data_IF_472146026383
#
_entry.id   IF_472146026383
#
_cell.length_a   1.000
_cell.length_b   1.000
_cell.length_c   1.000
_cell.angle_alpha   90.00
_cell.angle_beta   90.00
_cell.angle_gamma   90.00
#
_symmetry.space_group_name_H-M   'P 1'
#
loop_
_entity.id
_entity.type
_entity.pdbx_description
1 polymer ?
#
# COMPACT_ATOMS: atom_id res chain seq x y z
N UNK A 1 -17.48 12.96 -22.62
CA UNK A 1 -17.82 13.77 -21.19
C UNK A 1 -17.68 15.26 -21.45
N UNK A 2 -16.77 15.86 -21.65
CA UNK A 2 -16.12 17.49 -22.27
C UNK A 2 -15.93 17.69 -23.78
N UNK A 3 -15.21 16.18 -24.23
CA UNK A 3 -14.67 16.83 -25.99
C UNK A 3 -13.49 17.86 -25.99
N UNK A 4 -12.76 18.06 -24.89
CA UNK A 4 -12.24 19.34 -25.14
C UNK A 4 -10.94 18.94 -26.02
N UNK A 5 -10.62 17.94 -26.36
CA UNK A 5 -9.09 16.89 -27.17
C UNK A 5 -10.02 15.64 -27.57
N UNK A 6 -9.46 16.37 -29.28
CA UNK A 6 -10.11 15.06 -30.21
C UNK A 6 -9.44 13.92 -29.91
N UNK A 7 -10.61 12.81 -29.86
CA UNK A 7 -10.32 11.21 -30.03
C UNK A 7 -9.12 10.73 -30.73
N UNK A 8 -8.98 11.61 -31.82
CA UNK A 8 -7.57 11.22 -32.88
C UNK A 8 -6.31 11.54 -32.21
N UNK A 9 -5.95 12.63 -31.93
CA UNK A 9 -5.10 13.05 -30.99
C UNK A 9 -4.76 11.81 -29.28
N UNK A 10 -6.05 11.71 -29.00
CA UNK A 10 -5.99 10.48 -27.70
C UNK A 10 -5.13 9.00 -28.32
N UNK A 11 -5.54 8.16 -29.91
CA UNK A 11 -5.42 7.74 -30.21
C UNK A 11 -3.53 7.62 -31.20
N UNK A 12 -3.38 8.76 -31.60
CA UNK A 12 -2.23 9.42 -32.10
C UNK A 12 -1.25 9.33 -30.92
N UNK A 13 -1.73 9.32 -29.42
CA UNK A 13 -0.49 9.32 -28.48
C UNK A 13 -0.49 8.62 -27.54
N UNK A 14 -1.00 6.84 -28.35
CA UNK A 14 -0.78 5.42 -27.74
C UNK A 14 0.66 5.22 -27.07
N UNK A 15 1.73 5.35 -28.11
CA UNK A 15 2.98 5.23 -28.09
C UNK A 15 4.00 6.36 -26.65
N UNK A 16 3.03 6.91 -26.38
CA UNK A 16 3.59 7.82 -24.86
C UNK A 16 3.12 6.34 -23.59
N UNK A 17 2.23 5.77 -23.85
CA UNK A 17 2.04 5.26 -23.17
C UNK A 17 2.59 3.58 -22.94
N UNK A 18 3.40 2.81 -23.90
CA UNK A 18 4.40 1.81 -24.12
C UNK A 18 5.73 2.79 -23.49
N UNK A 19 5.58 3.93 -23.88
CA UNK A 19 7.00 4.43 -23.10
C UNK A 19 6.95 4.82 -21.90
N UNK A 20 6.05 5.20 -21.49
CA UNK A 20 5.91 5.00 -19.89
C UNK A 20 6.02 3.80 -19.27
N UNK A 21 5.20 3.15 -19.63
CA UNK A 21 4.77 1.54 -19.26
C UNK A 21 6.55 0.92 -18.89
N UNK A 22 7.51 1.57 -20.24
CA UNK A 22 8.71 0.53 -20.63
C UNK A 22 9.76 1.25 -19.05
N UNK A 23 9.03 2.70 -19.26
CA UNK A 23 10.32 3.59 -17.49
C UNK A 23 9.98 2.94 -16.30
N UNK A 24 8.52 2.37 -15.99
CA UNK A 24 7.56 2.22 -15.07
C UNK A 24 8.50 0.49 -14.52
N UNK A 25 8.87 0.21 -15.61
CA UNK A 25 8.90 -1.60 -15.59
C UNK A 25 10.49 -1.35 -15.17
N UNK A 26 11.34 -0.85 -16.11
CA UNK A 26 12.53 -0.47 -15.34
C UNK A 26 13.40 -0.10 -14.35
N UNK A 27 12.21 0.89 -14.19
CA UNK A 27 12.23 1.70 -12.25
C UNK A 27 11.97 0.25 -11.51
N UNK A 28 11.10 -0.21 -11.70
CA UNK A 28 10.77 -1.76 -10.84
C UNK A 28 12.16 -2.49 -10.90
N UNK A 29 12.75 -2.76 -11.68
CA UNK A 29 14.03 -3.83 -12.18
C UNK A 29 14.85 -3.66 -10.58
N UNK A 30 15.58 -2.20 -10.24
CA UNK A 30 15.49 -1.60 -9.47
C UNK A 30 15.52 -2.61 -7.85
N UNK A 31 14.55 -3.31 -7.76
CA UNK A 31 14.03 -3.91 -6.89
C UNK A 31 14.44 -5.39 -6.79
N UNK A 32 14.51 -5.71 -7.73
CA UNK A 32 15.14 -6.95 -8.04
C UNK A 32 16.45 -7.22 -8.28
N UNK A 33 17.26 -6.88 -7.32
CA UNK A 33 18.97 -6.72 -6.96
C UNK A 33 18.61 -8.22 -5.85
N UNK A 34 19.43 -9.22 -6.46
CA UNK A 34 19.49 -10.73 -5.81
C UNK A 34 20.24 -10.69 -4.59
N UNK A 35 21.63 -9.86 -3.86
CA UNK A 35 21.66 -9.50 -2.74
C UNK A 35 20.64 -9.20 -1.86
N UNK A 36 19.61 -8.05 -2.63
CA UNK A 36 18.72 -7.40 -1.26
C UNK A 36 17.66 -8.53 -1.29
N UNK A 37 17.52 -9.34 -1.76
CA UNK A 37 16.31 -10.18 -2.48
C UNK A 37 16.94 -11.52 -1.36
N UNK A 38 18.53 -11.90 -0.83
CA UNK A 38 18.64 -13.30 -0.55
C UNK A 38 18.78 -12.26 0.90
N UNK A 39 19.04 -10.80 1.09
CA UNK A 39 18.62 -10.30 2.59
C UNK A 39 17.41 -10.23 2.92
N UNK A 40 16.50 -10.23 2.28
CA UNK A 40 15.06 -10.36 2.68
C UNK A 40 15.02 -11.51 3.09
N UNK A 41 14.86 -11.35 4.27
CA UNK A 41 14.75 -12.84 5.22
C UNK A 41 13.04 -13.91 4.97
N UNK A 42 12.74 -14.84 4.35
CA UNK A 42 12.10 -15.68 4.12
C UNK A 42 10.66 -15.21 4.59
N UNK A 43 10.66 -14.98 5.82
CA UNK A 43 9.36 -14.60 6.23
C UNK A 43 8.67 -13.04 4.87
N UNK A 44 9.34 -12.47 4.77
CA UNK A 44 8.93 -11.35 3.84
C UNK A 44 8.59 -11.78 2.44
N UNK A 45 9.45 -12.67 2.00
CA UNK A 45 9.11 -13.09 0.82
C UNK A 45 7.37 -13.85 0.57
N UNK A 46 7.48 -14.44 1.87
CA UNK A 46 6.49 -15.80 2.02
C UNK A 46 5.21 -14.78 2.08
N UNK A 47 5.44 -13.62 2.93
CA UNK A 47 4.31 -13.07 2.86
C UNK A 47 3.92 -11.66 1.53
N UNK A 48 5.10 -11.48 1.32
CA UNK A 48 4.69 -10.85 -0.16
C UNK A 48 3.78 -11.37 -0.97
N UNK A 49 4.27 -12.79 -1.20
CA UNK A 49 3.42 -14.26 -2.05
C UNK A 49 2.21 -14.15 -1.84
N UNK A 50 2.09 -14.51 -0.25
CA UNK A 50 0.91 -14.80 -0.17
C UNK A 50 -0.07 -13.46 -0.15
N UNK A 51 0.07 -12.31 0.31
CA UNK A 51 -0.33 -11.24 0.23
C UNK A 51 -1.04 -10.82 -1.48
N UNK A 52 0.43 -10.98 -2.29
CA UNK A 52 -0.35 -11.04 -3.70
C UNK A 52 -1.12 -11.83 -4.24
N UNK A 53 -0.77 -13.16 -4.24
CA UNK A 53 -1.75 -14.39 -4.93
C UNK A 53 -2.48 -14.52 -4.58
N UNK A 54 -2.62 -14.22 -2.83
CA UNK A 54 -4.13 -14.31 -2.40
C UNK A 54 -5.31 -13.60 -2.66
N UNK A 55 -4.94 -12.27 -2.86
CA UNK A 55 -5.34 -10.95 -3.58
C UNK A 55 -5.95 -11.48 -5.02
N UNK A 56 -4.76 -11.62 -5.63
CA UNK A 56 -5.05 -12.28 -7.07
C UNK A 56 -6.30 -13.38 -7.12
N UNK A 57 -5.67 -14.17 -6.63
CA UNK A 57 -6.92 -15.60 -6.51
C UNK A 57 -8.34 -15.29 -6.25
N UNK A 58 -8.36 -14.32 -5.13
CA UNK A 58 -9.69 -14.20 -4.44
C UNK A 58 -10.40 -13.42 -5.48
N UNK A 59 -9.57 -12.20 -6.22
CA UNK A 59 -10.13 -11.58 -7.48
C UNK A 59 -10.95 -12.32 -8.84
N UNK A 60 -10.09 -13.06 -8.99
CA UNK A 60 -10.77 -14.04 -10.46
C UNK A 60 -11.85 -14.64 -9.54
N UNK A 61 -11.32 -15.93 -8.36
CA UNK A 61 -12.60 -16.01 -8.06
C UNK A 61 -14.16 -15.64 -7.92
N UNK A 62 -14.05 -14.40 -7.73
CA UNK A 62 -14.86 -13.61 -7.05
C UNK A 62 -15.89 -13.38 -9.03
N UNK A 63 -14.71 -12.57 -9.38
CA UNK A 63 -15.11 -12.53 -10.68
C UNK A 63 -15.68 -13.35 -11.60
N UNK A 64 -15.22 -14.68 -11.60
CA UNK A 64 -15.61 -16.24 -12.23
C UNK A 64 -17.19 -16.50 -11.56
N UNK A 65 -17.06 -16.33 -10.41
CA UNK A 65 -18.27 -17.15 -9.73
C UNK A 65 -19.50 -16.08 -9.79
N UNK A 66 -19.27 -14.85 -9.19
CA UNK A 66 -20.44 -14.20 -9.00
C UNK A 66 -20.59 -13.36 -9.93
N UNK A 67 -20.11 -12.74 -11.20
CA UNK A 67 -19.78 -12.14 -12.40
C UNK A 67 -19.92 -13.03 -13.73
N UNK A 68 -19.70 -14.28 -13.63
CA UNK A 68 -19.85 -14.84 -14.64
C UNK A 68 -18.74 -14.29 -15.96
N UNK A 69 -17.91 -13.70 -15.62
CA UNK A 69 -16.78 -13.07 -16.65
C UNK A 69 -16.23 -14.35 -16.97
N UNK A 70 -15.39 -13.90 -18.36
CA UNK A 70 -14.42 -14.50 -19.10
C UNK A 70 -13.48 -15.28 -18.30
N UNK A 71 -12.75 -16.19 -18.25
CA UNK A 71 -11.02 -16.34 -17.72
C UNK A 71 -10.22 -15.62 -17.80
N UNK A 72 -10.07 -15.40 -19.05
CA UNK A 72 -8.81 -14.38 -19.48
C UNK A 72 -9.15 -13.32 -18.58
N UNK A 73 -10.64 -12.55 -18.93
CA UNK A 73 -10.75 -10.89 -18.02
C UNK A 73 -10.34 -11.06 -16.51
N UNK A 74 -11.09 -12.37 -15.69
CA UNK A 74 -10.87 -12.36 -14.24
C UNK A 74 -9.62 -12.70 -14.14
N UNK A 75 -8.53 -13.89 -14.62
CA UNK A 75 -7.24 -13.78 -14.55
C UNK A 75 -6.22 -12.29 -15.02
N UNK A 76 -6.70 -11.36 -15.37
CA UNK A 76 -5.55 -10.67 -15.85
C UNK A 76 -6.65 -9.49 -14.67
N UNK A 77 -7.36 -9.08 -14.25
CA UNK A 77 -8.09 -8.31 -13.48
C UNK A 77 -7.28 -8.50 -12.23
N UNK A 78 -7.47 -10.10 -11.84
CA UNK A 78 -7.02 -10.48 -10.86
C UNK A 78 -5.34 -10.11 -10.49
N UNK A 79 -4.71 -10.77 -11.49
CA UNK A 79 -3.31 -10.56 -11.46
C UNK A 79 -3.20 -8.76 -11.33
N UNK A 80 -3.41 -7.56 -11.61
CA UNK A 80 -3.77 -6.14 -11.59
C UNK A 80 -3.68 -5.85 -10.72
N UNK A 81 -5.04 -6.53 -9.70
CA UNK A 81 -5.47 -6.61 -8.48
C UNK A 81 -4.53 -6.80 -7.10
N UNK A 82 -3.26 -7.58 -7.77
CA UNK A 82 -2.44 -7.70 -7.05
C UNK A 82 -1.09 -6.32 -6.34
N UNK A 83 -1.21 -5.46 -7.58
CA UNK A 83 -0.26 -4.81 -7.47
C UNK A 83 -0.82 -3.81 -6.05
N UNK A 84 0.42 -3.00 -5.67
CA UNK A 84 0.45 -1.71 -4.82
C UNK A 84 1.26 -0.63 -5.04
N UNK A 85 0.60 0.37 -4.93
CA UNK A 85 1.33 1.70 -4.98
C UNK A 85 2.41 2.30 -3.53
N UNK A 86 3.41 2.00 -3.66
CA UNK A 86 4.27 2.56 -2.34
C UNK A 86 4.15 4.18 -1.76
N UNK A 87 3.48 5.19 -3.15
CA UNK A 87 3.75 6.45 -2.83
C UNK A 87 3.25 7.17 -1.46
N UNK A 88 1.99 6.90 -1.32
CA UNK A 88 1.03 6.97 -0.47
C UNK A 88 1.37 6.83 1.22
N UNK A 89 1.28 5.69 1.28
CA UNK A 89 2.49 4.98 2.21
C UNK A 89 3.46 4.66 2.73
N UNK A 90 4.59 5.21 1.70
CA UNK A 90 5.99 5.67 1.88
C UNK A 90 6.03 7.30 2.35
N UNK A 91 5.49 8.09 2.02
CA UNK A 91 4.90 9.34 2.06
C UNK A 91 4.73 10.00 3.77
N UNK A 92 3.22 8.85 4.08
CA UNK A 92 2.64 8.92 5.04
C UNK A 92 3.58 8.46 6.34
N UNK A 93 4.29 7.32 6.27
CA UNK A 93 5.36 6.99 6.74
C UNK A 93 6.39 8.21 7.00
N UNK A 94 7.06 8.95 6.19
CA UNK A 94 7.96 10.05 6.14
C UNK A 94 7.31 11.03 6.92
N UNK A 95 5.67 11.75 6.80
CA UNK A 95 5.24 12.48 7.61
C UNK A 95 4.87 12.33 9.42
N UNK A 96 4.56 11.25 9.35
CA UNK A 96 4.49 10.96 10.99
C UNK A 96 5.88 10.37 11.39
N UNK A 97 6.55 10.71 11.02
CA UNK A 97 8.38 9.68 11.43
C UNK A 97 8.19 8.52 11.67
N UNK A 98 7.42 7.27 10.99
CA UNK A 98 7.08 6.24 11.83
C UNK A 98 7.86 5.56 11.71
N UNK A 99 8.30 4.50 12.83
CA UNK A 99 9.80 3.15 12.46
C UNK A 99 8.91 2.07 13.29
N UNK A 100 10.08 1.19 13.16
CA UNK A 100 9.79 -0.14 14.38
C UNK A 100 9.51 -0.91 12.83
N UNK A 101 9.15 -2.60 13.86
CA UNK A 101 8.88 -3.54 12.64
C UNK A 101 8.10 -4.22 11.51
N UNK A 102 7.03 -2.67 12.16
CA UNK A 102 5.78 -3.05 10.82
C UNK A 102 6.09 -2.35 9.64
N UNK A 103 7.24 -0.80 9.82
CA UNK A 103 7.29 -0.23 8.87
C UNK A 103 8.32 -0.69 8.18
N UNK A 104 9.25 -1.47 8.54
CA UNK A 104 10.69 -2.13 7.94
C UNK A 104 9.90 -3.66 7.19
N UNK A 105 8.95 -4.04 7.42
CA UNK A 105 8.07 -5.03 6.98
C UNK A 105 7.11 -4.27 5.31
N UNK A 106 6.61 -3.42 5.74
CA UNK A 106 5.37 -2.59 4.89
C UNK A 106 6.50 -2.04 3.86
N UNK A 107 7.85 -1.62 3.92
CA UNK A 107 9.00 -0.88 3.06
C UNK A 107 9.38 -2.15 2.14
N UNK A 108 9.85 -3.23 2.63
CA UNK A 108 9.60 -4.69 1.92
C UNK A 108 9.37 -5.09 1.42
N UNK A 109 8.04 -5.35 1.58
CA UNK A 109 6.36 -5.41 0.89
C UNK A 109 6.25 -4.44 -0.40
N UNK A 110 5.76 -3.87 -0.06
CA UNK A 110 5.73 -2.55 -1.21
C UNK A 110 6.77 -2.65 -2.51
N UNK A 111 8.21 -2.98 -2.25
CA UNK A 111 8.96 -2.93 -2.55
C UNK A 111 9.49 -4.05 -4.01
N UNK A 112 8.61 -5.05 -3.12
CA UNK A 112 8.53 -6.19 -4.30
C UNK A 112 7.69 -6.05 -5.13
N UNK A 113 6.16 -6.05 -4.35
CA UNK A 113 4.98 -6.62 -4.61
C UNK A 113 4.57 -5.87 -6.43
N UNK A 114 5.44 -5.31 -7.04
CA UNK A 114 5.37 -4.62 -8.57
C UNK A 114 6.15 -5.69 -9.33
N UNK A 115 7.02 -5.92 -8.32
CA UNK A 115 7.57 -7.02 -9.56
C UNK A 115 7.06 -8.62 -9.37
N UNK A 116 6.22 -8.77 -8.62
CA UNK A 116 5.14 -10.08 -8.00
C UNK A 116 3.93 -9.78 -8.93
N UNK A 117 3.49 -8.98 -9.31
CA UNK A 117 2.09 -8.39 -9.99
C UNK A 117 2.44 -8.36 -11.31
N UNK A 118 3.85 -7.77 -11.54
CA UNK A 118 4.07 -8.09 -12.93
C UNK A 118 4.46 -9.31 -13.43
N UNK A 119 5.45 -10.37 -12.66
CA UNK A 119 5.03 -11.37 -13.19
C UNK A 119 3.62 -12.42 -13.08
N UNK A 120 3.22 -12.17 -11.84
CA UNK A 120 1.57 -12.71 -12.19
C UNK A 120 0.75 -12.54 -13.18
N UNK A 121 0.81 -10.73 -14.02
CA UNK A 121 -0.04 -10.91 -15.08
C UNK A 121 0.72 -10.89 -16.15
N UNK A 122 2.07 -11.45 -16.41
CA UNK A 122 2.53 -12.12 -17.14
C UNK A 122 2.56 -13.62 -17.69
N UNK A 123 2.18 -14.32 -16.31
CA UNK A 123 1.18 -15.17 -16.50
C UNK A 123 0.31 -15.52 -17.02
N UNK A 124 -0.69 -14.38 -16.13
CA UNK A 124 -1.83 -14.21 -16.51
C UNK A 124 -2.35 -14.46 -18.22
N UNK A 125 -1.25 -12.95 -18.91
CA UNK A 125 -1.60 -13.25 -19.82
C UNK A 125 -1.24 -14.13 -20.50
N UNK A 126 -0.14 -14.74 -20.63
CA UNK A 126 -0.04 -15.87 -21.63
C UNK A 126 -1.12 -16.99 -21.55
N UNK A 127 -1.71 -17.49 -20.46
CA UNK A 127 -3.09 -18.10 -20.06
C UNK A 127 -3.82 -17.80 -21.20
N UNK A 128 -4.39 -16.07 -20.61
CA UNK A 128 -5.03 -15.21 -21.42
C UNK A 128 -5.19 -15.36 -23.18
N UNK A 129 -4.60 -15.00 -23.71
CA UNK A 129 -3.49 -15.17 -25.31
C UNK A 129 -3.89 -16.67 -25.44
N UNK A 130 -3.58 -17.77 -24.66
CA UNK A 130 -3.66 -19.16 -25.05
C UNK A 130 -5.32 -19.53 -24.95
N UNK A 131 -6.43 -18.95 -24.62
CA UNK A 131 -7.65 -19.35 -24.61
C UNK A 131 -8.46 -18.96 -25.61
N UNK A 132 -8.02 -17.95 -25.94
CA UNK A 132 -8.51 -17.48 -27.21
C UNK A 132 -9.00 -18.61 -28.87
N UNK A 133 -8.07 -19.11 -28.89
CA UNK A 133 -8.03 -20.47 -29.87
C UNK A 133 -8.78 -21.93 -29.53
N UNK A 134 -9.74 -22.04 -30.09
CA UNK A 134 -10.63 -23.27 -29.61
C UNK A 134 -9.98 -24.94 -30.06
N UNK A 135 -8.83 -24.80 -30.89
CA UNK A 135 -7.66 -25.76 -31.35
C UNK A 135 -6.40 -25.51 -30.15
N UNK A 136 -6.04 -26.42 -29.13
CA UNK A 136 -5.15 -25.99 -28.55
C UNK A 136 -3.45 -27.08 -29.34
N UNK A 137 -3.44 -26.43 -30.32
CA UNK A 137 -2.47 -27.16 -31.14
C UNK A 137 -1.01 -26.62 -29.76
N UNK A 138 0.00 -27.11 -29.96
CA UNK A 138 1.30 -27.36 -29.17
C UNK A 138 2.08 -26.06 -29.70
N UNK A 139 1.87 -25.88 -31.16
CA UNK A 139 2.52 -24.82 -31.69
C UNK A 139 2.16 -23.00 -31.43
N UNK A 140 0.29 -23.10 -30.70
CA UNK A 140 -0.05 -22.01 -30.51
C UNK A 140 0.42 -21.83 -29.04
N UNK A 141 1.11 -22.56 -28.20
CA UNK A 141 1.30 -22.10 -26.63
C UNK A 141 3.06 -21.64 -26.88
N UNK A 142 3.65 -22.76 -27.72
CA UNK A 142 5.09 -23.04 -27.37
C UNK A 142 5.90 -21.63 -27.93
N UNK A 143 5.39 -20.71 -29.13
CA UNK A 143 5.18 -20.02 -29.88
C UNK A 143 5.57 -18.47 -28.78
N UNK A 144 4.50 -17.84 -28.56
CA UNK A 144 4.31 -16.67 -27.48
C UNK A 144 5.23 -17.03 -26.17
N UNK A 145 5.68 -18.17 -25.96
CA UNK A 145 6.73 -18.65 -25.13
C UNK A 145 8.06 -18.16 -25.16
N UNK A 146 8.53 -19.14 -26.87
CA UNK A 146 9.55 -18.69 -27.32
C UNK A 146 10.32 -17.49 -27.58
N UNK A 147 9.13 -16.41 -27.71
CA UNK A 147 9.46 -15.09 -28.68
C UNK A 147 9.23 -14.26 -26.59
N UNK A 148 8.74 -14.91 -25.77
CA UNK A 148 8.94 -13.97 -24.54
C UNK A 148 10.61 -14.48 -23.97
N UNK A 149 10.55 -16.00 -23.84
CA UNK A 149 11.85 -16.11 -23.71
C UNK A 149 13.54 -15.39 -24.50
N UNK A 150 13.15 -15.21 -25.65
CA UNK A 150 14.11 -15.28 -26.61
C UNK A 150 13.81 -13.27 -26.28
N UNK A 151 12.80 -12.51 -26.24
CA UNK A 151 12.48 -10.82 -25.50
C UNK A 151 13.53 -10.90 -24.36
N UNK A 152 13.16 -12.26 -23.20
CA UNK A 152 14.72 -12.20 -21.93
C UNK A 152 15.83 -11.96 -22.48
N UNK A 153 15.68 -12.78 -22.95
CA UNK A 153 17.36 -13.27 -22.97
C UNK A 153 18.00 -12.14 -23.82
N UNK A 154 17.24 -11.31 -24.75
CA UNK A 154 17.69 -10.16 -25.41
C UNK A 154 18.17 -9.07 -24.75
N UNK A 155 16.44 -9.08 -23.54
CA UNK A 155 16.88 -8.17 -22.62
C UNK A 155 18.03 -7.86 -21.84
N UNK A 156 18.42 -9.10 -21.37
CA UNK A 156 20.20 -9.76 -20.39
C UNK A 156 20.39 -9.08 -20.80
N UNK A 157 21.17 -9.46 -22.46
CA UNK A 157 22.33 -9.58 -22.89
C UNK A 157 22.32 -8.07 -23.33
N UNK A 158 21.36 -7.14 -23.74
CA UNK A 158 21.45 -5.69 -23.64
C UNK A 158 21.72 -5.26 -22.14
N UNK A 159 21.21 -5.73 -21.18
CA UNK A 159 21.44 -5.11 -19.99
C UNK A 159 22.76 -4.88 -19.45
N UNK A 160 23.53 -6.07 -19.98
CA UNK A 160 25.07 -6.26 -19.82
C UNK A 160 25.62 -5.55 -20.72
N UNK A 161 25.44 -5.59 -22.04
CA UNK A 161 26.32 -4.67 -22.96
C UNK A 161 26.12 -3.31 -22.69
N UNK A 162 24.43 -2.81 -21.36
CA UNK A 162 24.32 -1.11 -21.32
C UNK A 162 25.31 -1.20 -20.15
N UNK A 163 25.74 -1.99 -19.48
CA UNK A 163 26.33 -1.60 -17.75
C UNK A 163 28.10 -1.66 -18.52
N UNK A 164 28.61 -2.64 -19.80
CA UNK A 164 29.83 -2.04 -20.32
C UNK A 164 30.10 -0.87 -20.88
N UNK A 165 28.65 -0.13 -21.92
CA UNK A 165 28.86 1.19 -22.07
C UNK A 165 29.07 2.21 -21.36
N UNK A 166 28.12 2.13 -19.97
CA UNK A 166 28.63 2.95 -19.07
C UNK A 166 29.47 3.72 -18.47
N UNK A 167 30.92 2.32 -18.43
CA UNK A 167 32.00 2.67 -18.41
C UNK A 167 32.44 4.40 -18.47
N UNK A 168 32.70 4.80 -17.43
CA UNK A 168 33.88 6.07 -17.81
C UNK A 168 32.78 7.20 -18.47
N UNK A 169 31.41 7.16 -18.48
CA UNK A 169 30.89 8.07 -19.04
C UNK A 169 30.09 9.18 -18.22
N UNK A 170 29.91 10.56 -18.53
CA UNK A 170 29.50 11.31 -17.76
C UNK A 170 27.77 10.74 -17.57
N UNK A 171 27.12 11.46 -16.30
CA UNK A 171 25.95 11.40 -16.26
C UNK A 171 25.17 11.40 -16.97
N UNK A 172 25.06 12.39 -18.10
CA UNK A 172 24.06 12.58 -18.88
C UNK A 172 24.21 11.35 -20.65
N UNK A 173 25.51 11.05 -20.96
CA UNK A 173 25.84 10.21 -21.83
C UNK A 173 25.08 8.86 -21.03
N UNK A 174 25.29 8.07 -19.53
CA UNK A 174 25.00 7.24 -18.69
C UNK A 174 22.72 7.63 -18.79
N UNK A 175 22.25 8.42 -18.73
CA UNK A 175 21.11 9.05 -18.88
C UNK A 175 20.29 8.17 -20.84
N UNK A 176 21.15 9.30 -21.33
CA UNK A 176 20.72 8.98 -23.10
C UNK A 176 21.16 7.47 -23.35
N UNK A 177 22.00 6.96 -22.89
CA UNK A 177 22.21 5.50 -23.27
C UNK A 177 21.12 5.04 -22.65
N UNK A 178 20.58 4.90 -21.88
CA UNK A 178 19.22 4.12 -20.87
C UNK A 178 18.02 4.26 -21.49
N UNK A 179 17.99 5.80 -21.64
CA UNK A 179 16.55 5.59 -22.92
C UNK A 179 16.57 5.12 -24.12
N UNK A 180 18.08 5.29 -24.46
CA UNK A 180 17.92 4.18 -25.31
C UNK A 180 17.84 3.03 -25.74
N UNK A 181 18.37 2.40 -24.66
CA UNK A 181 18.35 0.52 -24.24
C UNK A 181 16.63 0.58 -23.89
N UNK A 182 16.42 1.42 -23.16
CA UNK A 182 14.78 0.83 -22.89
C UNK A 182 13.62 1.63 -23.87
N UNK A 183 14.25 2.37 -25.04
CA UNK A 183 13.32 2.86 -26.11
C UNK A 183 13.71 1.45 -27.44
N UNK A 184 14.61 1.13 -27.67
CA UNK A 184 15.10 -0.85 -28.11
C UNK A 184 14.08 -1.36 -27.99
N UNK A 185 14.36 -1.80 -26.34
CA UNK A 185 13.79 -2.90 -25.79
C UNK A 185 11.80 -2.54 -26.40
N UNK A 186 11.76 -1.45 -25.96
CA UNK A 186 9.99 -1.37 -25.89
C UNK A 186 9.75 -1.21 -27.84
N UNK A 187 10.37 -0.91 -28.73
CA UNK A 187 10.19 -0.91 -30.31
C UNK A 187 10.49 -2.52 -30.71
N UNK A 188 11.44 -3.20 -30.13
CA UNK A 188 11.38 -4.50 -30.03
C UNK A 188 10.35 -5.27 -30.11
N UNK A 189 9.65 -5.13 -28.81
CA UNK A 189 8.59 -5.78 -28.76
C UNK A 189 7.54 -5.31 -29.26
N UNK A 190 7.07 -4.07 -29.19
CA UNK A 190 6.01 -3.53 -29.97
C UNK A 190 5.91 -4.27 -31.77
N UNK A 191 7.34 -4.21 -32.38
CA UNK A 191 7.30 -5.22 -33.31
C UNK A 191 7.44 -6.70 -33.67
N UNK A 192 7.02 -7.03 -32.57
CA UNK A 192 7.01 -8.33 -32.34
C UNK A 192 5.75 -8.80 -31.40
N UNK A 193 4.62 -7.78 -31.46
CA UNK A 193 3.46 -8.04 -30.43
C UNK A 193 3.21 -8.38 -29.29
N UNK A 194 4.72 -8.31 -28.33
CA UNK A 194 4.76 -9.06 -26.98
C UNK A 194 4.79 -7.40 -26.03
N UNK A 195 4.56 -7.72 -24.87
CA UNK A 195 4.66 -6.65 -24.24
C UNK A 195 6.11 -6.75 -23.97
N UNK A 196 6.37 -4.98 -24.02
CA UNK A 196 7.91 -4.93 -23.06
C UNK A 196 8.29 -4.77 -21.40
N UNK A 197 7.45 -4.96 -20.70
CA UNK A 197 7.32 -5.04 -19.88
C UNK A 197 8.42 -5.78 -18.70
N UNK A 198 8.28 -6.94 -19.29
CA UNK A 198 9.36 -8.17 -18.84
C UNK A 198 11.18 -7.88 -18.86
N UNK A 199 10.90 -7.23 -20.52
CA UNK A 199 12.44 -6.91 -20.84
C UNK A 199 12.78 -5.64 -20.39
N UNK A 200 12.29 -4.70 -19.82
CA UNK A 200 12.41 -3.41 -19.40
C UNK A 200 12.74 -3.50 -18.09
N UNK A 201 12.46 -4.40 -17.15
CA UNK A 201 12.32 -5.13 -16.18
C UNK A 201 13.27 -5.48 -16.02
N UNK A 202 14.14 -6.54 -16.74
CA UNK A 202 15.16 -7.46 -16.72
C UNK A 202 16.45 -6.54 -17.07
N UNK A 203 15.71 -5.44 -17.96
CA UNK A 203 17.17 -4.56 -18.35
C UNK A 203 17.93 -4.07 -17.03
N UNK A 204 16.65 -3.18 -16.19
CA UNK A 204 16.75 -2.87 -14.76
C UNK A 204 17.28 -3.33 -13.53
N UNK A 205 16.80 -4.36 -13.78
CA UNK A 205 17.08 -5.66 -13.05
C UNK A 205 18.78 -6.08 -13.11
N UNK A 206 19.00 -6.51 -14.66
CA UNK A 206 20.70 -6.94 -15.22
C UNK A 206 21.57 -5.71 -14.71
N UNK A 207 21.00 -4.28 -14.75
CA UNK A 207 22.09 -3.25 -14.43
C UNK A 207 22.10 -3.23 -12.57
N UNK A 208 21.16 -3.39 -12.16
CA UNK A 208 20.98 -3.34 -10.56
C UNK A 208 22.28 -4.57 -9.95
N UNK A 209 22.08 -5.72 -10.55
CA UNK A 209 22.64 -6.68 -9.76
C UNK A 209 24.34 -6.89 -10.58
N UNK A 210 24.88 -6.23 -11.92
CA UNK A 210 25.99 -6.31 -12.54
C UNK A 210 26.72 -4.81 -11.25
N UNK A 211 25.78 -3.77 -11.36
CA UNK A 211 26.52 -2.26 -10.93
C UNK A 211 26.60 -2.62 -9.68
N UNK A 212 25.85 -2.89 -8.77
CA UNK A 212 25.26 -2.98 -7.73
C UNK A 212 25.18 -1.41 -7.04
N UNK A 213 24.69 -0.71 -7.71
CA UNK A 213 24.54 1.12 -7.33
C UNK A 213 23.05 1.39 -7.66
N UNK A 214 22.41 2.04 -7.79
CA UNK A 214 20.98 2.99 -8.06
C UNK A 214 21.43 4.28 -8.65
N UNK A 215 22.38 4.85 -9.48
CA UNK A 215 22.18 5.96 -9.65
C UNK A 215 21.85 6.27 -11.11
N UNK A 216 21.98 5.46 -11.99
CA UNK A 216 21.04 5.47 -13.06
C UNK A 216 19.47 5.40 -12.84
N UNK A 217 18.91 4.70 -12.32
CA UNK A 217 17.26 4.66 -11.89
C UNK A 217 17.42 6.70 -11.33
N UNK A 218 18.28 6.81 -10.57
CA UNK A 218 17.92 8.49 -9.69
C UNK A 218 18.13 8.94 -10.92
N UNK A 219 19.32 8.93 -11.77
CA UNK A 219 19.25 10.10 -13.63
C UNK A 219 17.78 9.98 -14.53
N UNK A 220 17.07 8.44 -14.32
CA UNK A 220 16.42 8.07 -15.35
C UNK A 220 15.08 8.98 -14.49
N UNK A 221 14.80 8.87 -13.15
CA UNK A 221 13.97 9.52 -12.37
C UNK A 221 13.51 10.86 -12.10
N UNK A 222 14.41 11.82 -13.46
CA UNK A 222 14.91 12.85 -13.76
C UNK A 222 13.78 13.38 -14.85
N UNK A 223 13.84 12.54 -15.48
CA UNK A 223 12.76 12.65 -16.90
C UNK A 223 12.16 11.54 -17.46
N UNK A 224 11.47 10.87 -16.29
CA UNK A 224 10.29 10.40 -16.18
C UNK A 224 9.12 10.63 -15.47
N UNK A 225 8.78 11.90 -14.67
CA UNK A 225 7.93 12.82 -14.31
C UNK A 225 7.36 13.04 -15.49
N UNK A 226 7.47 13.84 -16.63
CA UNK A 226 6.41 14.47 -17.77
C UNK A 226 6.10 13.20 -18.14
N UNK A 227 6.60 12.30 -18.55
CA UNK A 227 6.33 10.94 -19.46
C UNK A 227 5.37 10.93 -18.51
N UNK A 228 5.22 10.00 -17.91
CA UNK A 228 4.26 9.86 -16.04
C UNK A 228 2.78 10.42 -16.47
N UNK A 229 3.37 12.05 -16.04
CA UNK A 229 1.97 13.18 -16.63
C UNK A 229 1.01 12.73 -17.60
N UNK A 230 2.17 13.04 -18.94
CA UNK A 230 0.77 12.67 -19.90
C UNK A 230 0.18 11.41 -20.18
N UNK A 231 0.95 10.18 -19.67
CA UNK A 231 -0.09 8.78 -19.65
C UNK A 231 -0.70 9.08 -18.50
N UNK A 232 -0.68 9.46 -17.32
CA UNK A 232 -1.97 9.66 -16.81
C UNK A 232 -3.10 10.37 -17.10
N UNK A 233 -2.49 11.70 -17.36
CA UNK A 233 -3.42 12.01 -18.55
C UNK A 233 -4.69 11.52 -19.51
N UNK A 234 -3.86 10.99 -20.57
CA UNK A 234 -3.76 9.97 -21.37
C UNK A 234 -5.00 8.58 -20.62
N UNK A 235 -4.70 7.93 -19.89
CA UNK A 235 -5.69 7.15 -19.38
C UNK A 235 -6.76 7.76 -18.24
N UNK A 236 -6.83 8.99 -17.62
CA UNK A 236 -7.83 9.63 -17.51
C UNK A 236 -8.73 9.86 -18.36
N UNK A 237 -8.10 10.32 -19.87
CA UNK A 237 -9.04 10.47 -20.69
C UNK A 237 -9.90 9.29 -21.20
N UNK A 238 -9.20 8.27 -21.15
CA UNK A 238 -9.41 7.33 -21.73
C UNK A 238 -10.83 6.42 -20.65
N UNK A 239 -10.96 7.22 -19.46
CA UNK A 239 -12.23 6.92 -17.90
C UNK A 239 -13.23 7.08 -18.83
N UNK A 240 -14.21 6.17 -19.65
CA UNK A 240 -15.84 6.44 -19.44
C UNK A 240 -16.46 6.77 -18.30
N UNK A 241 -17.11 8.20 -17.75
CA UNK A 241 -18.06 8.63 -17.12
C UNK A 241 -19.25 7.97 -17.44
N UNK A 242 -19.93 7.70 -18.76
CA UNK A 242 -20.97 7.20 -18.80
C UNK A 242 -21.05 5.87 -18.52
N UNK A 243 -20.11 4.69 -19.11
CA UNK A 243 -20.38 2.95 -18.49
C UNK A 243 -20.67 3.19 -17.31
N UNK A 244 -20.44 4.35 -16.01
CA UNK A 244 -20.34 4.01 -14.78
C UNK A 244 -21.24 3.42 -13.95
N UNK A 245 -22.75 3.35 -14.57
CA UNK A 245 -23.74 2.80 -14.17
C UNK A 245 -24.04 1.20 -13.71
N UNK A 246 -23.33 0.83 -15.23
CA UNK A 246 -23.33 -0.64 -15.06
C UNK A 246 -21.82 -1.37 -14.64
N UNK A 247 -21.11 -0.70 -15.00
CA UNK A 247 -19.64 -1.37 -14.86
C UNK A 247 -19.39 -0.54 -13.13
N UNK A 248 -20.30 0.24 -12.44
CA UNK A 248 -20.33 0.48 -11.40
C UNK A 248 -20.37 -0.18 -10.32
N UNK A 249 -21.33 -1.53 -10.61
CA UNK A 249 -21.34 -2.49 -9.39
C UNK A 249 -20.33 -3.52 -9.94
N UNK A 250 -19.61 -4.12 -10.87
CA UNK A 250 -18.28 -4.32 -11.17
C UNK A 250 -17.12 -4.15 -10.58
N UNK A 251 -17.21 -2.97 -10.59
CA UNK A 251 -15.95 -1.83 -10.20
C UNK A 251 -16.02 -1.64 -8.66
N UNK A 252 -17.28 -1.73 -7.95
CA UNK A 252 -17.17 -1.49 -6.36
C UNK A 252 -17.28 -2.70 -6.31
N UNK A 253 -17.43 -3.96 -6.64
CA UNK A 253 -17.13 -5.33 -5.91
C UNK A 253 -15.54 -5.37 -6.22
N UNK A 254 -15.26 -5.52 -7.14
CA UNK A 254 -13.95 -5.05 -7.18
C UNK A 254 -12.74 -4.51 -6.29
N UNK A 255 -13.17 -3.38 -6.15
CA UNK A 255 -12.65 -2.78 -4.87
C UNK A 255 -12.86 -3.27 -3.54
N UNK A 256 -14.14 -3.95 -3.48
CA UNK A 256 -14.69 -4.45 -2.41
C UNK A 256 -13.60 -5.55 -1.87
N UNK A 257 -13.67 -6.73 -3.10
CA UNK A 257 -13.28 -8.16 -3.17
C UNK A 257 -11.88 -7.72 -3.14
N UNK A 258 -11.05 -6.68 -3.69
CA UNK A 258 -9.51 -6.55 -3.37
C UNK A 258 -9.08 -6.44 -2.16
N UNK A 259 -9.84 -5.07 -1.65
CA UNK A 259 -9.26 -4.89 -0.36
C UNK A 259 -9.04 -6.17 1.00
N UNK A 260 -10.44 -6.92 0.96
CA UNK A 260 -10.62 -8.12 1.69
C UNK A 260 -9.41 -8.95 1.19
N UNK A 261 -9.24 -9.57 0.07
CA UNK A 261 -8.03 -10.33 0.06
C UNK A 261 -6.48 -9.78 0.03
N UNK A 262 -6.22 -8.37 0.24
CA UNK A 262 -4.85 -7.74 0.59
C UNK A 262 -4.94 -7.98 2.50
N UNK A 263 -6.71 -8.01 2.83
CA UNK A 263 -6.14 -8.18 4.00
C UNK A 263 -6.05 -9.48 4.17
N UNK A 264 -6.67 -10.43 4.07
CA UNK A 264 -6.83 -11.94 4.19
C UNK A 264 -5.46 -12.40 3.43
N UNK A 265 -4.66 -12.14 2.55
CA UNK A 265 -3.49 -12.55 1.90
C UNK A 265 -2.15 -12.32 2.80
N UNK A 266 -2.38 -10.92 3.26
CA UNK A 266 -1.16 -10.29 4.79
C UNK A 266 -1.75 -10.90 6.01
N UNK A 267 -2.91 -10.97 6.08
CA UNK A 267 -3.36 -12.14 7.06
C UNK A 267 -2.79 -13.40 7.42
N UNK A 268 -3.09 -14.23 6.54
CA UNK A 268 -2.20 -15.42 5.84
C UNK A 268 -1.06 -15.75 6.14
N UNK A 269 -0.02 -14.45 5.43
CA UNK A 269 0.85 -14.46 5.44
C UNK A 269 2.11 -14.23 6.61
N UNK A 270 1.22 -13.30 7.33
CA UNK A 270 1.91 -12.98 8.63
C UNK A 270 1.59 -13.88 9.78
N UNK A 271 0.49 -14.66 9.75
CA UNK A 271 0.21 -15.88 10.46
C UNK A 271 1.22 -16.70 9.84
N UNK A 272 1.49 -17.58 9.04
CA UNK A 272 2.27 -18.35 8.36
C UNK A 272 3.86 -18.17 9.00
N UNK A 273 4.35 -17.02 9.01
CA UNK A 273 5.75 -16.26 9.02
C UNK A 273 5.68 -16.30 10.45
N UNK A 274 4.95 -16.44 11.53
CA UNK A 274 5.21 -16.11 12.94
C UNK A 274 5.45 -14.42 13.03
N UNK A 275 4.86 -13.43 12.46
CA UNK A 275 5.31 -11.92 12.27
C UNK A 275 3.98 -11.34 13.70
N UNK A 276 5.00 -9.95 13.67
CA UNK A 276 3.73 -9.40 15.39
C UNK A 276 2.66 -9.24 15.16
N UNK A 277 1.91 -8.88 16.20
CA UNK A 277 0.28 -8.77 15.87
C UNK A 277 -0.07 -7.72 14.72
N UNK A 278 0.63 -6.59 15.37
CA UNK A 278 0.62 -5.44 14.42
C UNK A 278 0.65 -5.57 12.81
N UNK A 279 1.63 -6.48 12.70
CA UNK A 279 2.13 -6.67 11.01
C UNK A 279 0.68 -7.46 10.18
N UNK A 280 0.39 -8.58 11.32
CA UNK A 280 -0.76 -9.37 11.27
C UNK A 280 -2.29 -9.27 10.81
N UNK A 281 -2.35 -7.50 11.71
CA UNK A 281 -3.68 -7.10 11.65
C UNK A 281 -3.95 -5.75 10.80
N UNK A 282 -2.89 -5.39 10.33
CA UNK A 282 -2.96 -3.78 10.00
C UNK A 282 -2.33 -3.72 8.66
N UNK A 283 -1.43 -4.57 8.23
CA UNK A 283 -0.56 -4.95 6.65
C UNK A 283 -1.43 -4.46 5.90
N UNK A 284 -2.60 -5.05 5.67
CA UNK A 284 -3.55 -5.11 4.28
C UNK A 284 -4.04 -4.10 3.96
N UNK A 285 -4.46 -3.21 5.78
CA UNK A 285 -5.19 -1.65 5.13
C UNK A 285 -3.92 -0.53 4.83
N UNK A 286 -2.36 -0.66 4.98
CA UNK A 286 -1.20 0.00 4.19
C UNK A 286 -1.00 -0.89 3.25
N UNK A 287 -1.68 -1.78 2.20
CA UNK A 287 -1.54 -2.14 1.04
C UNK A 287 -2.50 -1.87 0.02
N UNK A 288 -3.22 -1.17 0.67
CA UNK A 288 -4.85 -0.77 0.12
C UNK A 288 -4.44 0.01 -1.67
N UNK A 289 -3.26 0.91 -1.19
CA UNK A 289 -3.18 1.92 -2.11
C UNK A 289 -2.48 1.40 -3.69
N UNK A 290 -3.27 2.07 -5.17
CA UNK A 290 -3.13 1.30 -6.32
C UNK A 290 -3.07 2.76 -7.05
N UNK A 291 -1.85 2.42 -8.03
CA UNK A 291 -1.32 3.17 -8.78
C UNK A 291 -0.96 2.93 -10.19
N UNK A 292 0.18 3.50 -10.73
CA UNK A 292 0.37 3.95 -12.30
C UNK A 292 0.99 2.50 -12.91
N UNK A 293 1.12 1.11 -11.89
CA UNK A 293 1.35 -0.11 -12.39
C UNK A 293 0.52 -0.94 -12.78
N UNK A 294 -0.39 -0.31 -11.92
CA UNK A 294 -1.95 -1.16 -12.16
C UNK A 294 -2.26 -0.94 -13.44
N UNK A 295 -2.69 0.38 -13.64
CA UNK A 295 -3.21 1.38 -14.61
C UNK A 295 -2.37 0.90 -16.19
N UNK A 296 -1.06 0.64 -16.01
CA UNK A 296 -0.16 0.06 -17.06
C UNK A 296 -1.00 -0.81 -17.40
N UNK A 297 -0.74 -1.92 -16.76
CA UNK A 297 -1.23 -3.00 -16.82
C UNK A 297 -2.68 -3.44 -17.22
N UNK A 298 -3.85 -2.60 -17.05
CA UNK A 298 -4.75 -2.57 -17.13
C UNK A 298 -5.30 -2.34 -19.02
N UNK A 299 -4.31 -1.07 -19.55
CA UNK A 299 -3.97 -0.70 -20.55
C UNK A 299 -3.26 -1.89 -21.85
N UNK A 300 -2.56 -2.96 -21.10
CA UNK A 300 -1.92 -3.63 -21.71
C UNK A 300 -2.99 -4.90 -21.75
N UNK A 301 -3.97 -5.18 -20.59
CA UNK A 301 -4.84 -6.05 -20.33
C UNK A 301 -5.82 -5.86 -21.67
N UNK A 302 -6.14 -4.41 -21.78
CA UNK A 302 -7.05 -3.97 -22.68
C UNK A 302 -6.63 -4.46 -24.00
N UNK A 303 -5.32 -4.48 -24.37
CA UNK A 303 -5.01 -4.90 -25.48
C UNK A 303 -4.95 -6.55 -26.05
N UNK A 304 -4.92 -7.72 -24.94
CA UNK A 304 -5.00 -9.15 -25.11
C UNK A 304 -6.71 -9.27 -24.98
N UNK A 305 -7.12 -8.71 -24.42
CA UNK A 305 -8.95 -9.16 -24.56
C UNK A 305 -9.64 -8.16 -25.58
N UNK A 306 -10.54 -8.86 -25.82
CA UNK A 306 -11.82 -8.56 -27.03
C UNK A 306 -11.88 -6.56 -26.81
N UNK A 307 -11.99 -6.17 -27.72
CA UNK A 307 -12.59 -4.64 -27.41
C UNK A 307 -13.34 -4.13 -25.91
N UNK A 308 -14.87 -4.79 -25.94
CA UNK A 308 -15.23 -4.07 -24.99
C UNK A 308 -15.10 -4.74 -23.46
N UNK A 309 -14.85 -6.06 -23.59
CA UNK A 309 -13.96 -6.58 -22.37
C UNK A 309 -12.55 -6.06 -21.90
N UNK A 310 -11.90 -5.59 -22.78
CA UNK A 310 -10.66 -4.54 -22.51
C UNK A 310 -10.95 -3.30 -21.98
N UNK A 311 -12.20 -2.44 -22.50
CA UNK A 311 -12.23 -1.54 -22.52
C UNK A 311 -13.32 -1.33 -20.48
N UNK A 312 -14.55 -2.55 -20.62
CA UNK A 312 -14.66 -2.62 -18.90
C UNK A 312 -13.17 -2.81 -18.58
N UNK A 313 -12.57 -3.45 -18.38
CA UNK A 313 -11.15 -3.97 -17.34
C UNK A 313 -10.66 -2.57 -17.43
N UNK A 314 -9.95 -1.79 -17.96
CA UNK A 314 -9.48 -0.27 -18.24
C UNK A 314 -10.46 0.12 -17.69
N UNK A 315 -11.33 0.84 -17.25
CA UNK A 315 -12.57 1.38 -16.70
C UNK A 315 -12.42 0.86 -15.15
N UNK A 316 -12.53 0.17 -15.00
CA UNK A 316 -12.94 -0.53 -13.44
C UNK A 316 -11.11 -0.39 -12.97
N UNK A 317 -9.86 -0.80 -13.56
CA UNK A 317 -8.93 -0.50 -12.83
C UNK A 317 -8.77 0.84 -13.01
N UNK A 318 -8.72 2.18 -13.69
CA UNK A 318 -8.85 3.60 -13.80
C UNK A 318 -10.06 3.65 -12.20
N UNK A 319 -10.97 3.96 -12.56
CA UNK A 319 -12.01 4.38 -11.65
C UNK A 319 -11.66 3.97 -10.26
N UNK A 320 -11.49 2.65 -9.79
CA UNK A 320 -10.99 2.04 -8.27
C UNK A 320 -9.80 3.00 -8.21
N UNK A 321 -8.59 2.97 -9.14
CA UNK A 321 -7.22 3.36 -8.97
C UNK A 321 -7.73 4.82 -8.16
N UNK A 322 -8.37 5.64 -8.55
CA UNK A 322 -8.95 7.38 -8.47
C UNK A 322 -9.55 7.06 -6.53
N UNK A 323 -10.03 6.08 -6.45
CA UNK A 323 -10.49 5.88 -5.34
C UNK A 323 -9.61 5.08 -4.28
N UNK A 324 -8.89 4.75 -4.63
CA UNK A 324 -7.25 4.22 -4.00
C UNK A 324 -6.27 4.98 -3.51
N UNK A 325 -6.31 5.97 -4.60
CA UNK A 325 -5.45 6.98 -4.45
C UNK A 325 -6.26 8.29 -2.95
N UNK A 326 -7.47 8.70 -3.13
CA UNK A 326 -8.30 8.84 -2.29
C UNK A 326 -8.12 8.45 -0.93
N UNK A 327 -8.49 6.92 -0.36
CA UNK A 327 -8.71 6.55 0.61
C UNK A 327 -7.42 6.01 0.98
N UNK A 328 -6.27 5.68 -0.09
CA UNK A 328 -5.46 5.14 0.70
C UNK A 328 -4.14 5.69 1.37
N UNK A 329 -4.16 6.96 1.32
CA UNK A 329 -3.38 7.94 2.86
C UNK A 329 -3.98 7.83 4.02
N UNK A 330 -5.43 7.82 4.31
CA UNK A 330 -6.32 7.41 5.18
C UNK A 330 -6.06 6.14 5.78
N UNK A 331 -6.00 5.06 5.23
CA UNK A 331 -5.62 3.69 5.25
C UNK A 331 -4.45 3.67 6.00
N UNK A 332 -3.28 3.84 5.02
CA UNK A 332 -1.96 3.88 5.08
C UNK A 332 -1.70 4.92 6.89
N UNK A 333 -2.56 5.89 7.46
CA UNK A 333 -2.06 6.56 8.50
C UNK A 333 -2.66 5.55 9.72
N UNK A 334 -4.05 5.03 9.28
CA UNK A 334 -4.47 4.11 10.44
C UNK A 334 -4.45 3.37 10.98
N UNK A 335 -3.36 2.44 9.98
CA UNK A 335 -2.13 0.84 9.94
C UNK A 335 -1.13 1.52 10.43
N UNK A 336 -0.40 2.86 10.28
CA UNK A 336 0.96 3.39 11.11
C UNK A 336 0.61 3.41 12.18
N UNK A 337 -1.27 4.18 12.81
CA UNK A 337 -1.54 4.25 14.04
C UNK A 337 -1.72 3.42 14.84
N UNK A 338 -3.05 2.46 14.20
CA UNK A 338 -2.95 0.92 14.76
C UNK A 338 -1.99 0.29 14.97
N UNK A 339 -0.77 -0.01 14.61
CA UNK A 339 0.54 -0.84 14.91
C UNK A 339 0.92 -0.45 15.94
N UNK A 340 0.98 0.66 16.14
CA UNK A 340 1.70 1.46 17.16
C UNK A 340 3.39 1.84 16.63
N UNK A 341 3.37 1.92 15.38
CA UNK A 341 4.93 2.02 14.31
C UNK A 341 4.88 4.13 14.72
N UNK A 342 3.61 4.94 14.92
CA UNK A 342 4.10 6.27 15.16
C UNK A 342 4.85 6.75 16.64
N UNK A 343 5.75 7.48 16.86
CA UNK A 343 6.23 7.88 18.25
C UNK A 343 5.41 8.61 18.75
N UNK A 344 5.25 8.85 20.07
CA UNK A 344 4.12 9.46 20.85
C UNK A 344 3.36 8.95 21.20
N UNK A 345 2.44 8.28 20.65
CA UNK A 345 1.26 7.92 20.23
C UNK A 345 1.09 6.72 21.41
N UNK A 346 2.09 5.89 21.79
CA UNK A 346 1.92 4.93 22.69
C UNK A 346 1.50 5.62 24.39
N UNK A 347 1.66 6.98 24.69
CA UNK A 347 1.38 7.27 25.60
C UNK A 347 -0.69 6.98 25.48
N UNK A 348 -0.68 7.84 24.33
CA UNK A 348 -2.39 8.18 24.23
C UNK A 348 -3.11 6.99 24.25
N UNK A 349 -2.67 5.96 23.48
CA UNK A 349 -3.54 4.95 23.15
C UNK A 349 -3.29 3.74 24.57
N UNK A 350 -2.72 3.77 25.31
CA UNK A 350 -2.60 3.72 26.54
C UNK A 350 -3.62 4.19 27.96
N UNK A 351 -3.73 5.73 27.72
CA UNK A 351 -4.31 6.19 28.17
C UNK A 351 -5.67 6.21 27.95
N UNK A 352 -5.85 5.90 26.99
CA UNK A 352 -7.67 5.92 26.28
C UNK A 352 -7.98 4.48 26.74
N UNK A 353 -7.15 3.35 26.75
CA UNK A 353 -7.45 1.83 27.13
C UNK A 353 -7.21 1.97 28.56
N UNK A 354 -6.77 2.90 29.60
CA UNK A 354 -7.07 2.87 31.12
C UNK A 354 -7.86 3.46 31.71
N UNK A 355 -8.38 4.82 30.55
CA UNK A 355 -9.62 5.26 30.52
C UNK A 355 -10.72 4.67 30.49
N UNK A 356 -10.62 3.49 29.81
CA UNK A 356 -11.77 2.37 28.73
C UNK A 356 -12.67 1.45 30.13
N UNK A 357 -11.26 0.75 30.58
CA UNK A 357 -11.04 -0.03 31.88
C UNK A 357 -11.30 0.56 33.23
N UNK A 358 -11.20 2.06 33.27
CA UNK A 358 -11.68 2.72 34.28
C UNK A 358 -12.83 3.19 34.40
N UNK A 359 -13.71 3.54 33.32
CA UNK A 359 -15.11 3.92 33.21
C UNK A 359 -16.23 2.74 33.20
N UNK A 360 -15.20 1.38 32.65
CA UNK A 360 -16.03 -0.39 32.57
C UNK A 360 -15.94 -0.55 34.35
N UNK A 361 -14.88 -0.01 35.01
CA UNK A 361 -14.58 -1.11 36.62
C UNK A 361 -15.86 0.25 37.03
N UNK A 362 -15.69 2.04 36.99
CA UNK A 362 -17.03 2.41 37.39
C UNK A 362 -18.32 2.28 37.58
N UNK A 363 -18.35 2.07 36.15
CA UNK A 363 -19.86 1.45 35.49
C UNK A 363 -20.52 -0.15 36.19
N UNK A 364 -19.49 -0.97 36.55
CA UNK A 364 -19.67 -2.49 37.62
C UNK A 364 -19.31 -1.86 39.12
N UNK A 365 -18.89 -0.76 39.31
CA UNK A 365 -19.14 -0.72 40.78
C UNK A 365 -20.38 0.38 41.11
N UNK A 366 -20.70 0.91 39.93
CA UNK A 366 -22.28 1.75 40.20
C UNK A 366 -23.44 0.58 40.21
N UNK A 367 -23.38 -0.74 39.08
CA UNK A 367 -24.42 -1.64 38.91
C UNK A 367 -24.17 -2.28 40.12
N UNK A 368 -23.56 -3.10 40.78
CA UNK A 368 -23.50 -3.15 42.05
C UNK A 368 -23.70 -2.59 43.45
N UNK A 369 -23.59 -1.26 43.41
CA UNK A 369 -23.97 -0.23 44.43
C UNK A 369 -25.64 -0.57 43.94
N UNK A 370 -26.34 -0.13 42.84
CA UNK A 370 -27.69 -0.41 42.63
C UNK A 370 -28.54 -1.54 42.50
N UNK A 371 -27.25 -2.19 42.80
CA UNK A 371 -28.47 -3.97 43.29
C UNK A 371 -28.39 -3.96 44.76
N UNK A 372 -27.81 -3.59 45.34
CA UNK A 372 -27.60 -3.08 46.70
C UNK A 372 -28.73 -2.33 46.88
N UNK A 373 -29.08 -1.25 46.86
CA UNK A 373 -30.40 -0.43 47.01
C UNK A 373 -31.86 -0.74 46.74
N UNK A 374 -31.36 -2.01 45.09
CA UNK A 374 -33.25 -2.24 45.30
C UNK A 374 -33.17 -3.73 45.73
N UNK A 375 -32.57 -4.14 46.74
CA UNK A 375 -32.66 -5.07 47.80
C UNK A 375 -33.67 -4.56 49.14
N UNK A 376 -32.27 -2.92 49.32
CA UNK A 376 -33.08 -2.76 50.93
C UNK A 376 -34.22 -1.84 50.53
N UNK A 377 -34.95 -2.12 49.41
CA UNK A 377 -36.63 -1.02 49.50
C UNK A 377 -37.35 -2.53 49.52
N UNK A 378 -37.34 -3.55 49.59
CA UNK A 378 -37.86 -4.91 49.22
C UNK A 378 -38.87 -5.50 50.44
N UNK A 379 -37.93 -5.01 51.88
CA UNK A 379 -38.54 -5.93 52.94
C UNK A 379 -39.85 -5.12 53.52
N UNK A 380 -39.73 -4.24 53.75
CA UNK A 380 -40.50 -3.29 54.76
C UNK A 380 -42.02 -3.09 54.23
N UNK A 381 -42.88 -4.04 53.87
CA UNK A 381 -43.79 -3.90 53.93
C UNK A 381 -44.69 -5.23 54.38
N UNK A 382 -44.63 -5.82 55.50
CA UNK A 382 -45.00 -7.06 56.09
C UNK A 382 -45.39 -6.58 57.75
N UNK A 383 -46.29 -6.81 58.39
CA UNK A 383 -47.16 -6.96 59.63
C UNK A 383 -46.85 -5.74 60.61
N UNK A 384 -47.75 -4.89 61.31
CA UNK A 384 -47.83 -4.20 62.76
C UNK A 384 -48.00 -5.36 63.28
N UNK A 385 -46.92 -5.41 64.48
CA UNK A 385 -47.04 -5.78 66.04
C UNK A 385 -46.25 -5.09 66.99
N UNK A 386 -46.97 -4.40 68.24
CA UNK A 386 -46.45 -4.40 69.45
C UNK A 386 -44.93 -3.76 70.24
N UNK A 387 -45.28 -2.45 70.83
CA UNK A 387 -44.29 -1.98 71.68
C UNK A 387 -44.43 -3.04 73.04
N UNK A 388 -42.97 -3.32 73.67
CA UNK A 388 -42.14 -2.21 74.29
C UNK A 388 -40.84 -2.44 74.36
N UNK A 389 -39.36 -1.60 74.95
CA UNK A 389 -39.09 -1.34 76.27
C UNK A 389 -37.74 -1.71 76.33
N UNK A 390 -36.60 -1.32 77.24
CA UNK A 390 -35.51 -1.17 77.24
C UNK A 390 -34.67 -1.53 76.31
N UNK A 391 -33.04 -1.34 76.77
CA UNK A 391 -32.13 -0.08 77.69
C UNK A 391 -31.23 -0.66 77.27
N UNK A 392 -29.85 0.50 77.32
CA UNK A 392 -28.17 -0.03 78.26
C UNK A 392 -27.56 -0.24 76.83
N UNK A 393 -26.04 -0.13 76.54
CA UNK A 393 -25.15 0.46 77.85
C UNK A 393 -23.97 0.44 76.62
N UNK A 394 -22.96 1.14 77.05
CA UNK A 394 -21.25 0.72 77.17
C UNK A 394 -20.38 0.06 76.36
N UNK A 395 -19.57 -0.19 75.78
CA UNK A 395 -18.39 0.93 75.73
C UNK A 395 -17.13 -0.23 74.73
N UNK A 396 -15.93 0.73 75.14
CA UNK A 396 -14.29 0.56 74.89
C UNK A 396 -13.66 0.11 73.43
N UNK A 397 -12.39 0.79 73.21
CA UNK A 397 -11.44 0.63 73.50
C UNK A 397 -11.09 -0.90 73.95
N UNK A 398 -9.63 -1.58 72.89
CA UNK A 398 -8.53 -0.81 72.81
C UNK A 398 -7.50 -1.36 72.34
N UNK A 399 -5.82 -0.77 72.04
CA UNK A 399 -4.99 -1.37 71.99
C UNK A 399 -4.59 -1.70 70.26
N UNK A 400 -3.70 -1.24 69.48
CA UNK A 400 -2.05 -1.61 69.67
C UNK A 400 -1.39 -2.95 69.20
N UNK A 401 -0.10 -3.08 68.54
CA UNK A 401 0.73 -2.31 67.65
C UNK A 401 1.22 -2.70 66.44
N UNK A 402 2.28 -2.55 65.50
CA UNK A 402 3.43 -1.88 66.13
C UNK A 402 4.42 -1.15 65.17
N UNK A 403 6.11 -0.68 64.99
CA UNK A 403 7.10 -0.19 64.63
C UNK A 403 7.51 -1.21 63.37
N UNK A 404 7.92 -0.62 62.00
CA UNK A 404 8.96 0.96 61.78
C UNK A 404 9.63 0.56 61.04
N UNK A 405 10.21 1.73 59.61
CA UNK A 405 10.52 2.65 60.46
C UNK A 405 10.36 3.84 58.69
N UNK A 406 10.99 4.89 59.17
CA UNK A 406 11.46 6.15 58.12
C UNK A 406 11.68 5.53 56.81
N UNK A 407 11.92 6.53 56.19
CA UNK A 407 11.88 8.38 55.75
C UNK A 407 11.54 8.60 54.93
N UNK A 408 11.07 10.13 54.87
CA UNK A 408 11.24 11.51 54.07
C UNK A 408 9.65 12.10 53.63
N UNK A 409 9.45 13.00 53.99
CA UNK A 409 9.41 14.31 53.83
C UNK A 409 7.59 14.30 53.16
N UNK A 410 7.26 15.75 53.61
CA UNK A 410 5.84 16.20 54.12
C UNK A 410 5.56 17.58 53.06
N UNK A 411 4.31 18.14 52.79
CA UNK A 411 4.03 19.25 52.57
C UNK A 411 4.03 19.16 50.54
N UNK A 412 3.01 20.14 50.50
CA UNK A 412 1.63 20.79 50.67
C UNK A 412 0.56 20.84 49.81
N UNK A 413 -0.37 20.69 50.37
CA UNK A 413 -1.96 20.08 49.56
C UNK A 413 -2.29 21.80 48.68
N UNK A 414 -2.02 21.97 47.26
CA UNK A 414 -2.29 22.87 46.37
C UNK A 414 -2.22 22.16 45.01
N UNK A 415 -3.48 22.49 44.39
CA UNK A 415 -4.03 22.04 43.40
C UNK A 415 -2.90 23.10 42.03
N UNK A 416 -2.02 22.60 41.59
CA UNK A 416 -1.66 22.98 39.88
C UNK A 416 -2.17 23.74 39.09
N UNK A 417 -1.85 25.01 38.56
CA UNK A 417 -2.64 25.70 37.60
C UNK A 417 -2.56 24.58 36.14
N UNK A 418 -4.19 24.87 35.29
CA UNK A 418 -4.02 24.45 33.96
C UNK A 418 -3.00 25.12 33.26
N UNK A 419 -2.71 24.21 31.98
CA UNK A 419 -1.59 24.87 30.96
C UNK A 419 -2.67 26.15 30.13
N UNK A 420 -2.21 27.33 29.94
CA UNK A 420 -3.03 28.04 28.77
C UNK A 420 -3.42 26.94 27.71
N UNK A 421 -4.68 28.06 26.91
CA UNK A 421 -4.67 27.03 25.24
C UNK A 421 -3.50 27.85 24.52
N UNK A 422 -3.29 26.79 23.35
CA UNK A 422 -2.15 27.44 22.97
C UNK A 422 -2.70 28.26 21.86
N UNK A 423 -1.84 29.54 21.19
CA UNK A 423 -2.67 30.44 19.67
C UNK A 423 -2.96 29.68 18.95
N UNK A 424 -4.43 29.80 18.36
CA UNK A 424 -4.48 29.78 16.84
C UNK A 424 -3.23 30.09 15.72
N UNK A 425 -2.51 29.08 14.98
CA UNK A 425 -1.16 29.18 14.18
C UNK A 425 -2.33 29.92 13.15
N UNK A 426 -2.09 31.34 12.68
CA UNK A 426 -2.53 31.93 11.55
C UNK A 426 -1.75 31.47 10.36
N UNK A 427 -2.35 30.95 8.54
CA UNK A 427 -2.00 30.36 7.63
C UNK A 427 -0.84 32.18 7.35
N UNK A 428 0.12 31.85 6.86
CA UNK A 428 0.88 32.94 6.60
C UNK A 428 2.59 32.20 5.77
N UNK A 429 2.39 32.62 4.26
CA UNK A 429 3.53 33.02 3.46
C UNK A 429 4.63 32.05 3.68
N UNK A 430 3.87 30.76 3.14
CA UNK A 430 5.04 29.78 2.74
C UNK A 430 6.18 29.75 1.69
N UNK A 431 6.48 30.94 0.83
CA UNK A 431 6.74 31.20 -0.13
C UNK A 431 8.13 32.34 0.25
N UNK A 432 8.38 32.44 1.43
CA UNK A 432 9.47 33.42 2.17
C UNK A 432 10.55 32.70 2.50
N UNK A 433 10.07 31.83 3.37
CA UNK A 433 11.07 30.55 3.80
C UNK A 433 12.28 29.73 3.18
N UNK A 434 11.56 29.75 1.75
CA UNK A 434 12.86 28.69 0.88
C UNK A 434 13.48 29.97 0.10
N UNK A 435 13.41 31.31 -0.04
CA UNK A 435 14.06 31.92 -0.33
C UNK A 435 15.85 32.34 0.63
N UNK A 436 15.23 32.41 2.14
CA UNK A 436 16.30 32.40 3.26
C UNK A 436 17.15 30.84 2.66
N UNK A 437 16.46 29.94 2.79
CA UNK A 437 17.72 28.69 3.39
C UNK A 437 18.43 28.46 1.83
N UNK A 438 18.29 29.43 0.75
CA UNK A 438 19.17 29.24 -0.53
C UNK A 438 20.07 29.79 -0.51
N UNK A 439 20.66 30.98 0.52
CA UNK A 439 21.53 31.81 -0.06
C UNK A 439 22.53 31.31 1.34
N UNK A 440 22.49 30.09 2.11
CA UNK A 440 23.36 29.81 2.94
C UNK A 440 24.11 28.51 2.89
N UNK A 441 24.10 27.96 1.71
CA UNK A 441 24.21 27.10 0.88
C UNK A 441 25.44 27.47 -0.48
N UNK A 442 25.55 28.77 -0.59
CA UNK A 442 25.96 28.71 -1.71
C UNK A 442 27.44 29.48 -1.67
N UNK A 443 28.39 29.58 -1.30
CA UNK A 443 29.80 30.08 -0.79
C UNK A 443 30.86 29.27 -0.82
N UNK A 444 32.11 29.45 -1.14
CA UNK A 444 33.38 28.29 -1.08
C UNK A 444 33.25 27.79 -2.12
N UNK A 445 34.00 27.52 -3.37
CA UNK A 445 35.00 27.85 -3.53
C UNK A 445 35.28 28.95 -5.19
N UNK A 446 36.10 29.69 -5.14
CA UNK A 446 36.89 30.49 -6.26
C UNK A 446 38.31 30.19 -5.98
N UNK A 447 39.16 29.32 -7.16
CA UNK A 447 40.39 29.28 -7.04
C UNK A 447 41.02 28.38 -8.45
#
# INVERSE_FOLDING_TARGET
ALDLIPSDIVSGMEFITDIALAFIAFGVGRYLRLDRLKQQGTKVIVLTLMEALVTAAVVTAFMLVVFHLSLAFSLLLGAIGSATAPASSLMTIRQYRAKGPFVNTLVQVVAMDDAVALLAFSVCAAIASGTETPVVDWQSVITPLAVNAGVLLAAYLLGRLLCVLLNGRSSDHRLVLTCAFVFFIAAGCAALDVSPLLGCMLLGATYVNVRGDKTLFKQVSRVTPPINVMFFVLSGMRLDLNSMTTVGIIGAAYFAVRIAGKFLGSWLGARMTGMPVGVRRYLGLALIPQAGVSIGLAVLAQRILPEDSGALLSTIILSSSVLYEMIGPVCARKALFLSGAVPGVQGALQADRTAEKAVNVDKSAKADKNQKADKALKSDKATKAEKPIKAQRDSRESDKAAAKKNKKTVLDGRPMPLPEPQPKIRWAGAGERMWAMRREQGSFHRG
#
